data_IF_019953681841
#
_entry.id   IF_019953681841
#
_cell.length_a   1.000
_cell.length_b   1.000
_cell.length_c   1.000
_cell.angle_alpha   90.00
_cell.angle_beta   90.00
_cell.angle_gamma   90.00
#
_symmetry.space_group_name_H-M   'P 1'
#
loop_
_entity.id
_entity.type
_entity.pdbx_description
1 polymer ?
#
# COMPACT_ATOMS: atom_id res chain seq x y z
N UNK A 1 -15.08 6.62 -13.65
CA UNK A 1 -14.61 5.95 -12.30
C UNK A 1 -14.43 4.93 -11.89
N UNK A 2 -13.49 4.31 -10.96
CA UNK A 2 -13.77 2.54 -10.48
C UNK A 2 -13.10 2.74 -9.26
N UNK A 3 -13.24 2.11 -8.75
CA UNK A 3 -12.72 1.81 -6.97
C UNK A 3 -11.83 0.80 -7.40
N UNK A 4 -10.27 1.35 -7.28
CA UNK A 4 -8.92 0.70 -6.66
C UNK A 4 -8.84 0.22 -5.57
N UNK A 5 -8.73 -0.95 -5.45
CA UNK A 5 -8.39 -1.94 -3.97
C UNK A 5 -6.69 -2.15 -3.98
N UNK A 6 -5.78 -1.92 -3.05
CA UNK A 6 -4.47 -1.97 -3.16
C UNK A 6 -4.24 -2.41 -1.45
N UNK A 7 -3.55 -4.04 -2.07
CA UNK A 7 -3.11 -4.74 -1.28
C UNK A 7 -1.55 -4.24 -1.22
N UNK A 8 -0.84 -3.99 0.29
CA UNK A 8 0.67 -4.18 0.25
C UNK A 8 1.22 -5.25 1.56
N UNK A 9 2.10 -5.97 1.39
CA UNK A 9 2.54 -6.65 2.37
C UNK A 9 4.30 -6.66 2.02
N UNK A 10 4.63 -7.74 3.30
CA UNK A 10 6.39 -7.68 2.82
C UNK A 10 7.06 -7.01 2.41
N UNK A 11 6.80 -5.92 2.79
CA UNK A 11 7.90 -4.36 2.52
C UNK A 11 8.53 -4.16 3.89
N UNK A 12 8.43 -4.96 4.86
CA UNK A 12 9.46 -4.43 6.02
C UNK A 12 10.86 -5.05 5.95
N UNK A 13 11.87 -4.78 6.47
CA UNK A 13 13.57 -5.15 6.47
C UNK A 13 14.11 -4.78 7.76
N UNK A 14 15.40 -5.53 8.03
CA UNK A 14 15.77 -6.08 8.89
C UNK A 14 16.75 -4.87 9.24
N UNK A 15 17.00 -3.74 7.84
CA UNK A 15 17.70 -2.36 7.88
C UNK A 15 16.98 -1.20 7.76
N UNK A 16 15.82 -1.45 8.58
CA UNK A 16 14.71 -0.32 8.63
C UNK A 16 13.42 -0.50 7.76
N UNK A 17 12.73 0.32 8.03
CA UNK A 17 11.35 0.58 6.98
C UNK A 17 10.14 -0.46 7.68
N UNK A 18 9.02 -0.09 7.53
CA UNK A 18 7.95 -0.87 7.21
C UNK A 18 6.97 -0.95 6.46
N UNK A 19 6.01 -1.79 6.18
CA UNK A 19 4.74 -2.22 5.51
C UNK A 19 3.68 -0.60 5.57
N UNK A 20 3.96 -0.57 6.85
CA UNK A 20 3.21 0.87 7.05
C UNK A 20 3.34 2.28 6.25
N UNK A 21 4.64 2.11 6.31
CA UNK A 21 5.85 3.42 5.81
C UNK A 21 5.41 3.48 4.47
N UNK A 22 5.85 2.26 3.79
CA UNK A 22 5.76 2.03 2.31
C UNK A 22 4.23 2.46 1.71
N UNK A 23 3.12 1.96 2.19
CA UNK A 23 1.69 2.05 2.31
C UNK A 23 1.57 3.82 2.38
N UNK A 24 2.06 4.38 3.35
CA UNK A 24 1.91 5.74 3.39
C UNK A 24 2.17 6.57 2.51
N UNK A 25 3.75 6.02 1.99
CA UNK A 25 3.72 7.44 1.08
C UNK A 25 3.11 6.52 -0.11
N UNK A 26 2.89 5.33 -0.69
CA UNK A 26 2.01 5.35 -1.99
C UNK A 26 0.91 5.96 -1.47
N UNK A 27 -0.05 6.07 -0.55
CA UNK A 27 -0.82 6.88 -0.35
C UNK A 27 -0.96 8.43 -0.41
N UNK A 28 0.25 8.91 -0.05
CA UNK A 28 0.44 10.07 -0.31
C UNK A 28 1.15 10.41 -1.52
N UNK A 29 1.13 9.76 -2.46
CA UNK A 29 1.64 9.98 -4.09
C UNK A 29 0.25 10.05 -5.00
N UNK A 30 -0.69 8.93 -4.57
CA UNK A 30 -1.90 9.00 -5.17
C UNK A 30 -3.06 10.07 -4.46
N UNK A 31 -2.78 10.71 -3.39
CA UNK A 31 -3.49 11.62 -3.67
C UNK A 31 -2.71 13.10 -4.19
N UNK A 32 -1.29 13.33 -4.52
CA UNK A 32 -0.55 13.85 -5.55
C UNK A 32 -0.85 13.82 -6.39
N UNK A 33 -0.98 12.65 -7.16
CA UNK A 33 -1.95 12.45 -8.50
C UNK A 33 -3.20 12.73 -8.97
N UNK A 34 -3.83 13.07 -7.79
CA UNK A 34 -5.44 13.59 -7.69
C UNK A 34 -6.67 12.16 -7.33
N UNK A 35 -5.88 11.45 -7.44
CA UNK A 35 -6.60 10.19 -7.00
C UNK A 35 -7.74 10.70 -5.36
N UNK A 36 -8.78 10.18 -5.30
CA UNK A 36 -9.85 10.39 -4.56
C UNK A 36 -9.57 9.20 -3.63
N UNK A 37 -9.74 9.84 -2.03
CA UNK A 37 -9.08 8.22 -1.06
C UNK A 37 -10.63 8.10 -0.69
N UNK A 38 -11.15 6.69 -0.86
CA UNK A 38 -12.43 6.49 -0.89
C UNK A 38 -12.71 6.03 0.47
N UNK A 39 -11.79 5.13 2.00
CA UNK A 39 -11.82 5.48 3.04
C UNK A 39 -10.38 5.55 4.18
N UNK A 40 -10.61 4.89 4.90
CA UNK A 40 -9.44 4.63 6.19
C UNK A 40 -8.77 3.47 5.39
N UNK A 41 -7.41 3.66 5.19
CA UNK A 41 -6.60 2.82 4.73
C UNK A 41 -6.49 2.06 6.23
N UNK A 42 -6.45 0.44 5.86
CA UNK A 42 -6.91 -0.46 7.23
C UNK A 42 -5.75 -1.25 6.54
N UNK A 43 -4.57 -1.48 8.49
CA UNK A 43 -3.54 -2.07 8.80
C UNK A 43 -4.64 -3.31 9.22
N UNK A 44 -4.31 -5.10 8.46
CA UNK A 44 -4.85 -6.06 8.63
C UNK A 44 -4.02 -6.92 9.45
N UNK A 45 -4.41 -6.88 10.67
CA UNK A 45 -3.22 -7.95 11.53
C UNK A 45 -3.44 -9.86 10.91
N UNK A 46 -2.48 -10.49 10.38
CA UNK A 46 -2.96 -11.60 9.80
C UNK A 46 -2.40 -12.80 11.42
N UNK A 47 -2.46 -14.00 10.84
CA UNK A 47 -1.94 -15.09 12.12
C UNK A 47 -0.61 -14.95 12.49
N UNK A 48 -0.44 -14.55 13.74
CA UNK A 48 0.38 -14.23 14.63
C UNK A 48 1.05 -15.12 14.63
N UNK A 49 0.67 -16.56 14.81
CA UNK A 49 1.29 -17.86 15.27
C UNK A 49 2.16 -18.49 13.85
N UNK A 50 2.29 -17.39 12.77
CA UNK A 50 3.52 -17.58 11.47
C UNK A 50 4.77 -17.93 11.76
N UNK A 51 5.74 -18.67 11.44
CA UNK A 51 6.56 -19.45 11.51
C UNK A 51 7.87 -18.63 10.99
N UNK A 52 6.96 -17.97 9.46
CA UNK A 52 7.57 -17.14 8.66
C UNK A 52 7.92 -15.83 8.87
N UNK A 53 7.32 -15.26 9.88
CA UNK A 53 6.98 -14.10 10.01
C UNK A 53 8.14 -13.53 11.13
N UNK A 54 8.90 -12.29 11.27
CA UNK A 54 9.03 -11.61 12.57
C UNK A 54 7.88 -11.01 13.16
N UNK A 55 8.08 -10.37 14.33
CA UNK A 55 6.79 -9.95 15.35
C UNK A 55 6.51 -8.56 14.37
N UNK A 56 5.20 -8.76 13.95
CA UNK A 56 4.64 -7.62 13.71
C UNK A 56 3.26 -8.31 12.46
N UNK A 57 3.28 -9.72 11.73
CA UNK A 57 2.70 -10.05 10.79
C UNK A 57 1.57 -9.60 10.46
N UNK A 58 0.95 -8.16 9.36
CA UNK A 58 0.33 -7.32 8.92
C UNK A 58 0.19 -7.42 7.27
N UNK A 59 -0.42 -6.50 6.53
CA UNK A 59 -0.88 -6.31 5.54
C UNK A 59 -1.37 -4.89 5.38
N UNK A 60 -1.58 -4.27 4.63
CA UNK A 60 -2.24 -3.35 4.52
C UNK A 60 -3.01 -2.81 3.36
N UNK A 61 -4.40 -2.05 3.45
CA UNK A 61 -5.33 -1.88 2.04
C UNK A 61 -5.42 -0.31 2.26
N UNK A 62 -5.14 -0.16 0.59
CA UNK A 62 -5.73 1.31 0.28
C UNK A 62 -6.68 1.18 -0.90
N UNK A 63 -8.01 2.60 -0.50
CA UNK A 63 -9.10 2.41 -1.21
C UNK A 63 -9.23 3.70 -2.17
N UNK A 64 -9.28 3.72 -3.51
CA UNK A 64 -9.14 5.02 -3.58
C UNK A 64 -10.02 4.86 -5.21
N UNK A 65 -11.29 6.39 -5.23
CA UNK A 65 -11.79 5.93 -6.77
C UNK A 65 -10.89 6.82 -7.63
N UNK A 66 -10.45 6.35 -9.11
CA UNK A 66 -10.10 6.87 -9.92
C UNK A 66 -10.58 6.84 -11.23
N UNK A 67 -9.95 7.87 -12.13
CA UNK A 67 -10.83 7.52 -13.62
C UNK A 67 -10.03 6.56 -14.10
N UNK A 68 -10.89 6.36 -15.04
CA UNK A 68 -10.31 5.01 -16.28
C UNK A 68 -9.37 5.07 -16.90
N UNK A 69 -8.95 6.37 -17.32
CA UNK A 69 -7.52 6.80 -17.77
C UNK A 69 -6.36 7.17 -17.04
N UNK A 70 -6.66 6.82 -15.56
CA UNK A 70 -5.62 7.22 -14.18
C UNK A 70 -5.27 5.89 -13.54
N UNK A 71 -6.00 5.15 -14.02
CA UNK A 71 -5.83 3.20 -13.37
C UNK A 71 -4.80 2.82 -13.63
N UNK A 72 -3.84 3.17 -14.77
CA UNK A 72 -2.56 2.46 -14.84
C UNK A 72 -1.36 3.19 -14.39
N UNK A 73 -1.83 4.49 -14.66
CA UNK A 73 -0.40 5.57 -13.65
C UNK A 73 -0.34 5.46 -12.29
N UNK A 74 -2.00 5.12 -11.38
CA UNK A 74 -1.89 4.96 -10.08
C UNK A 74 -1.37 3.79 -10.05
N UNK A 75 -1.46 2.67 -10.57
CA UNK A 75 -0.74 1.30 -10.45
C UNK A 75 0.58 1.43 -10.59
N UNK A 76 1.04 2.26 -11.49
CA UNK A 76 2.22 1.97 -11.72
C UNK A 76 2.82 3.21 -10.18
N UNK A 77 2.45 4.27 -10.28
CA UNK A 77 2.75 5.42 -9.01
C UNK A 77 2.82 4.12 -7.77
N UNK A 78 2.27 3.48 -7.32
CA UNK A 78 2.31 2.63 -6.01
C UNK A 78 3.26 1.28 -6.17
N UNK A 79 3.74 0.77 -7.65
CA UNK A 79 4.68 -0.25 -8.09
C UNK A 79 5.91 0.67 -7.72
N UNK A 80 6.13 1.61 -8.22
CA UNK A 80 7.75 2.54 -8.17
C UNK A 80 7.96 2.56 -6.60
N UNK A 81 6.58 3.15 -6.04
CA UNK A 81 7.32 3.33 -4.26
C UNK A 81 7.30 2.15 -3.80
N UNK A 82 6.63 1.20 -4.27
CA UNK A 82 7.20 -0.28 -3.23
C UNK A 82 9.17 -0.66 -4.02
N UNK A 83 9.23 -0.34 -5.24
CA UNK A 83 10.69 -0.40 -5.73
C UNK A 83 11.58 0.07 -5.42
N UNK A 84 11.34 1.27 -4.82
CA UNK A 84 12.35 2.72 -4.20
C UNK A 84 12.43 2.18 -2.96
N UNK A 85 11.52 1.47 -2.43
CA UNK A 85 11.57 1.28 -0.68
C UNK A 85 11.95 -0.51 -0.52
N UNK A 86 12.13 -1.62 -2.15
CA UNK A 86 12.23 -3.10 -1.58
C UNK A 86 13.60 -3.16 -1.78
#
# INVERSE_FOLDING_TARGET
MVLLRIGVDDTDSVSGMCTTYVAAVAERRLLALGCEKHELSRLIRLNPNCPFKTRGNAALSLHFKVSDTQVEKAVETVLQTVEEFY
#
